data_IF_073738186653
#
_entry.id   IF_073738186653
#
_cell.length_a   1.000
_cell.length_b   1.000
_cell.length_c   1.000
_cell.angle_alpha   90.00
_cell.angle_beta   90.00
_cell.angle_gamma   90.00
#
_symmetry.space_group_name_H-M   'P 1'
#
loop_
_entity.id
_entity.type
_entity.pdbx_description
1 polymer ?
#
# COMPACT_ATOMS: atom_id res chain seq x y z
N UNK A 1 56.81 5.91 6.16
CA UNK A 1 55.10 6.53 5.71
C UNK A 1 54.29 6.28 7.21
N UNK A 2 54.08 8.07 7.18
CA UNK A 2 53.50 8.44 8.31
C UNK A 2 51.88 7.50 8.95
N UNK A 3 52.48 7.23 10.46
CA UNK A 3 51.36 6.25 10.99
C UNK A 3 49.26 6.68 10.70
N UNK A 4 49.86 8.23 10.57
CA UNK A 4 48.49 9.11 10.04
C UNK A 4 48.40 8.86 8.77
N UNK A 5 48.91 8.25 7.56
CA UNK A 5 48.55 7.97 6.41
C UNK A 5 47.55 6.46 6.10
N UNK A 6 48.49 5.58 7.66
CA UNK A 6 47.80 4.52 7.28
C UNK A 6 46.78 4.25 8.18
N UNK A 7 46.20 5.11 8.94
CA UNK A 7 44.92 5.13 9.92
C UNK A 7 43.79 6.24 8.46
N UNK A 8 44.36 7.11 7.92
CA UNK A 8 43.46 7.11 6.84
C UNK A 8 42.52 6.41 5.91
N UNK A 9 43.82 5.54 5.45
CA UNK A 9 43.54 4.41 4.09
C UNK A 9 42.60 3.22 5.01
N UNK A 10 42.90 3.25 6.21
CA UNK A 10 42.22 2.73 6.72
C UNK A 10 41.04 2.63 6.98
N UNK A 11 40.52 3.71 7.62
CA UNK A 11 39.25 4.57 7.64
C UNK A 11 38.54 4.16 6.17
N UNK A 12 39.60 4.74 5.11
CA UNK A 12 38.30 4.93 3.58
C UNK A 12 37.58 3.47 2.96
N UNK A 13 38.70 2.07 3.78
CA UNK A 13 38.25 0.74 3.36
C UNK A 13 36.82 0.12 4.28
N UNK A 14 36.41 0.85 5.40
CA UNK A 14 34.90 1.16 6.49
C UNK A 14 33.81 2.03 5.78
N UNK A 15 34.35 2.59 4.84
CA UNK A 15 33.25 3.41 4.49
C UNK A 15 32.89 2.64 2.98
N UNK A 16 33.78 1.68 2.09
CA UNK A 16 33.12 1.05 1.37
C UNK A 16 32.78 -0.45 1.53
N UNK A 17 32.30 -1.14 2.57
CA UNK A 17 31.96 -2.22 3.08
C UNK A 17 30.59 -2.00 4.01
N UNK A 18 29.41 -1.66 2.86
CA UNK A 18 28.50 -1.98 3.74
C UNK A 18 27.51 -2.59 2.18
N UNK A 19 26.88 -3.75 2.55
CA UNK A 19 26.73 -4.23 1.19
C UNK A 19 25.14 -4.33 1.01
N UNK A 20 25.08 -3.62 -0.34
CA UNK A 20 24.12 -4.49 -0.95
C UNK A 20 23.70 -3.37 -2.78
N UNK A 21 23.11 -4.77 -3.73
CA UNK A 21 22.42 -3.66 -4.83
C UNK A 21 20.79 -3.91 -3.92
N UNK A 22 20.86 -2.86 -3.25
CA UNK A 22 19.66 -2.33 -2.20
C UNK A 22 18.81 -1.73 -3.71
N UNK A 23 17.85 -2.39 -4.81
CA UNK A 23 16.94 -2.20 -5.81
C UNK A 23 16.39 -1.01 -4.98
N UNK A 24 16.13 0.32 -5.53
CA UNK A 24 16.29 1.73 -5.28
C UNK A 24 14.28 1.87 -4.33
N UNK A 25 14.26 1.40 -2.96
CA UNK A 25 13.33 1.15 -2.80
C UNK A 25 12.55 2.41 -3.12
N UNK A 26 11.35 2.73 -3.30
CA UNK A 26 10.45 4.03 -3.58
C UNK A 26 10.25 4.71 -1.99
N UNK A 27 10.61 5.90 -2.22
CA UNK A 27 10.23 6.34 -1.06
C UNK A 27 8.33 6.47 -0.58
N UNK A 28 8.23 6.93 0.61
CA UNK A 28 7.16 7.28 0.94
C UNK A 28 6.17 8.42 -0.10
N UNK A 29 6.86 9.03 -0.51
CA UNK A 29 6.25 10.58 -1.79
C UNK A 29 6.23 9.75 -2.73
N UNK A 30 6.89 8.93 -2.96
CA UNK A 30 6.83 8.17 -4.61
C UNK A 30 5.51 7.58 -4.24
N UNK A 31 5.15 6.41 -3.07
CA UNK A 31 4.54 5.69 -3.11
C UNK A 31 2.85 6.39 -3.27
N UNK A 32 2.83 7.43 -2.39
CA UNK A 32 1.77 8.34 -2.21
C UNK A 32 1.34 9.25 -3.63
N UNK A 33 2.79 9.28 -4.18
CA UNK A 33 2.19 9.94 -5.40
C UNK A 33 1.95 8.93 -6.74
N UNK A 34 2.47 7.72 -6.68
CA UNK A 34 1.52 6.72 -7.32
C UNK A 34 -0.26 6.01 -7.35
N UNK A 35 -0.50 6.45 -5.61
CA UNK A 35 -1.88 6.17 -5.09
C UNK A 35 -2.54 7.52 -5.60
N UNK A 36 -2.36 8.53 -5.30
CA UNK A 36 -3.15 9.79 -6.12
C UNK A 36 -3.14 10.12 -7.62
N UNK A 37 -2.41 9.13 -8.21
CA UNK A 37 -2.45 8.77 -9.99
C UNK A 37 -3.99 7.76 -9.97
N UNK A 38 -4.10 7.12 -9.12
CA UNK A 38 -5.18 5.67 -8.85
C UNK A 38 -6.24 6.29 -8.69
N UNK A 39 -6.21 7.11 -7.68
CA UNK A 39 -7.73 7.95 -7.11
C UNK A 39 -8.04 9.17 -8.32
N UNK A 40 -6.98 9.58 -9.29
CA UNK A 40 -7.32 10.50 -10.10
C UNK A 40 -8.54 9.70 -11.37
N UNK A 41 -8.17 8.41 -11.41
CA UNK A 41 -8.88 7.42 -12.72
C UNK A 41 -10.34 7.22 -11.82
N UNK A 42 -9.72 6.97 -10.48
CA UNK A 42 -11.27 6.71 -9.91
C UNK A 42 -12.15 7.53 -9.87
N UNK A 43 -11.55 8.93 -9.33
CA UNK A 43 -12.70 9.93 -9.45
C UNK A 43 -13.56 9.76 -10.78
N UNK A 44 -12.86 10.04 -12.31
CA UNK A 44 -12.88 9.69 -13.73
C UNK A 44 -14.17 8.66 -13.84
N UNK A 45 -13.84 7.66 -13.60
CA UNK A 45 -14.17 6.71 -13.66
C UNK A 45 -15.76 6.21 -12.91
N UNK A 46 -15.43 7.12 -11.67
CA UNK A 46 -16.96 7.28 -10.63
C UNK A 46 -17.59 8.01 -11.81
N UNK A 47 -17.39 9.11 -11.83
CA UNK A 47 -18.07 10.28 -12.70
C UNK A 47 -18.90 9.40 -13.99
N UNK A 48 -17.84 9.02 -14.76
CA UNK A 48 -18.66 8.38 -16.08
C UNK A 48 -19.77 7.40 -15.88
N UNK A 49 -19.43 6.11 -14.88
CA UNK A 49 -20.55 5.25 -14.23
C UNK A 49 -21.34 5.72 -13.50
N UNK A 50 -21.49 6.71 -12.86
CA UNK A 50 -22.38 6.97 -11.78
C UNK A 50 -22.03 5.90 -10.57
N UNK A 51 -20.95 6.14 -10.22
CA UNK A 51 -20.59 5.22 -8.78
C UNK A 51 -20.44 5.92 -7.65
N UNK A 52 -21.70 5.98 -6.75
CA UNK A 52 -21.88 6.92 -5.41
C UNK A 52 -20.85 6.30 -4.24
N UNK A 53 -20.56 4.90 -4.36
CA UNK A 53 -19.67 4.31 -3.11
C UNK A 53 -18.08 4.69 -4.05
N UNK A 54 -17.41 4.75 -4.27
CA UNK A 54 -15.84 4.85 -4.73
C UNK A 54 -15.44 5.09 -3.72
N UNK A 55 -14.74 4.64 -2.82
CA UNK A 55 -13.51 4.46 -1.79
C UNK A 55 -12.31 5.22 -2.78
N UNK A 56 -11.45 5.96 -1.97
CA UNK A 56 -10.16 6.89 -1.71
C UNK A 56 -9.51 4.96 -1.20
N UNK A 57 -8.69 5.17 -2.50
CA UNK A 57 -6.85 4.21 -1.96
C UNK A 57 -6.40 5.27 -0.97
N UNK A 58 -5.22 3.95 -0.25
CA UNK A 58 -4.60 4.66 0.07
C UNK A 58 -3.28 3.59 0.39
N UNK A 59 -2.06 3.93 0.59
CA UNK A 59 -1.05 3.36 0.80
C UNK A 59 -0.83 2.95 1.62
N UNK A 60 -0.99 1.61 1.91
CA UNK A 60 -0.70 0.34 3.44
C UNK A 60 0.38 -0.30 3.70
N UNK A 61 1.07 0.03 4.55
CA UNK A 61 2.49 -0.51 4.99
C UNK A 61 2.36 -1.78 5.88
N UNK A 62 1.32 -2.30 5.98
CA UNK A 62 1.10 -3.55 7.19
C UNK A 62 0.94 -4.02 5.47
N UNK A 63 0.06 -4.04 3.92
CA UNK A 63 0.17 -5.05 3.33
C UNK A 63 0.89 -4.83 2.05
N UNK A 64 1.81 -4.00 2.56
CA UNK A 64 3.45 -3.89 1.67
C UNK A 64 4.09 -4.90 2.70
N UNK A 65 3.92 -4.80 3.89
CA UNK A 65 4.55 -6.26 5.04
C UNK A 65 4.32 -7.46 4.47
N UNK A 66 3.07 -7.65 3.80
CA UNK A 66 2.41 -9.21 3.70
C UNK A 66 3.33 -9.21 2.16
N UNK A 67 3.10 -8.32 1.26
CA UNK A 67 3.97 -8.21 0.22
C UNK A 67 5.45 -8.68 0.25
N UNK A 68 5.86 -8.15 0.62
CA UNK A 68 7.44 -8.15 1.03
C UNK A 68 7.62 -9.85 1.50
N UNK A 69 6.72 -9.94 2.64
CA UNK A 69 6.99 -11.86 2.43
C UNK A 69 6.82 -12.78 1.27
N UNK A 70 6.32 -12.38 0.51
CA UNK A 70 6.35 -13.36 -0.46
C UNK A 70 7.41 -13.31 -2.06
N UNK A 71 8.43 -12.21 -1.75
CA UNK A 71 9.21 -11.44 -2.67
C UNK A 71 10.70 -12.38 -2.41
N UNK A 72 10.84 -13.14 -1.88
CA UNK A 72 12.06 -14.39 -1.32
C UNK A 72 12.01 -15.86 -2.42
N UNK A 73 10.78 -16.07 -2.25
CA UNK A 73 10.33 -17.59 -2.65
C UNK A 73 9.54 -17.96 -3.61
N UNK A 74 8.62 -16.60 -4.36
CA UNK A 74 7.68 -16.61 -5.25
C UNK A 74 6.01 -17.41 -4.94
N UNK A 75 6.37 -17.28 -3.49
CA UNK A 75 5.19 -17.98 -2.51
C UNK A 75 4.04 -16.90 -2.57
N UNK A 76 3.49 -16.63 -3.31
CA UNK A 76 2.13 -15.60 -3.27
C UNK A 76 1.55 -16.37 -2.18
N UNK A 77 0.66 -15.68 -1.15
CA UNK A 77 -0.24 -16.25 -0.33
C UNK A 77 -1.81 -15.56 -0.79
N UNK A 78 -2.98 -16.13 0.00
CA UNK A 78 -4.18 -15.45 -0.39
C UNK A 78 -4.05 -14.65 1.11
N UNK A 79 -5.44 -13.93 0.41
CA UNK A 79 -5.84 -13.12 1.52
C UNK A 79 -7.20 -12.12 1.48
N UNK A 80 -7.45 -10.91 2.27
CA UNK A 80 -8.21 -9.24 1.97
C UNK A 80 -7.20 -8.92 0.94
N UNK A 81 -6.79 -9.34 -0.35
CA UNK A 81 -6.30 -8.48 -1.43
C UNK A 81 -6.50 -9.07 -2.57
N UNK A 82 -6.40 -8.65 -4.21
CA UNK A 82 -6.05 -9.12 -5.12
C UNK A 82 -4.46 -8.53 -5.55
N UNK A 83 -3.49 -9.84 -6.16
CA UNK A 83 -2.24 -8.97 -6.88
C UNK A 83 -2.49 -9.19 -8.37
N UNK A 84 -1.57 -7.65 -8.51
CA UNK A 84 -1.91 -7.53 -9.59
C UNK A 84 0.17 -7.08 -10.18
N UNK A 85 0.45 -8.07 -11.38
CA UNK A 85 1.59 -7.88 -11.43
C UNK A 85 1.90 -6.50 -12.09
N UNK A 86 2.95 -5.87 -11.72
CA UNK A 86 3.16 -4.23 -12.07
C UNK A 86 3.37 -4.04 -13.40
N UNK A 87 3.78 -4.54 -14.14
CA UNK A 87 3.87 -4.34 -15.28
C UNK A 87 2.17 -4.18 -15.99
N UNK A 88 1.66 -5.48 -15.89
CA UNK A 88 0.08 -5.38 -16.37
C UNK A 88 -0.67 -3.56 -15.65
N UNK A 89 -0.03 -3.37 -14.23
CA UNK A 89 -0.94 -2.31 -13.99
C UNK A 89 -0.69 -1.20 -14.70
N UNK A 90 0.85 -1.12 -14.83
CA UNK A 90 1.67 0.35 -15.59
C UNK A 90 1.17 0.23 -16.72
N UNK A 91 0.94 -0.87 -17.94
CA UNK A 91 0.75 -0.65 -19.05
C UNK A 91 -1.01 -0.39 -19.07
N UNK A 92 -1.88 -0.70 -18.05
CA UNK A 92 -3.16 -0.41 -18.04
C UNK A 92 -3.24 1.49 -17.63
N UNK A 93 -2.17 1.68 -16.68
CA UNK A 93 -2.05 3.63 -16.74
C UNK A 93 -1.82 3.93 -17.93
N UNK A 94 -0.49 3.53 -18.50
CA UNK A 94 -0.39 3.96 -20.28
C UNK A 94 -1.57 4.31 -20.89
N UNK A 95 -1.97 3.23 -21.01
CA UNK A 95 -3.30 2.83 -22.19
C UNK A 95 -4.11 3.47 -21.92
N UNK A 96 -4.58 3.80 -20.77
CA UNK A 96 -5.82 4.59 -20.28
C UNK A 96 -5.65 5.91 -20.20
N UNK A 97 -4.65 6.85 -20.24
CA UNK A 97 -4.10 7.95 -20.36
C UNK A 97 -3.69 8.15 -21.96
N UNK A 98 -3.38 7.11 -22.81
CA UNK A 98 -3.32 7.31 -24.07
C UNK A 98 -4.37 7.14 -25.11
N UNK A 99 -5.59 6.81 -24.10
CA UNK A 99 -7.15 6.49 -24.61
C UNK A 99 -7.34 5.32 -25.51
N UNK A 100 -6.81 4.34 -25.65
CA UNK A 100 -6.64 2.98 -26.41
C UNK A 100 -7.55 2.04 -25.97
N UNK A 101 -8.28 1.96 -26.66
CA UNK A 101 -9.79 0.67 -26.94
C UNK A 101 -9.39 -0.33 -26.26
N UNK A 102 -7.97 -1.05 -25.89
CA UNK A 102 -7.44 -2.43 -25.44
C UNK A 102 -7.28 -2.08 -23.84
N UNK A 103 -8.09 -2.33 -23.13
CA UNK A 103 -7.76 -2.20 -22.08
C UNK A 103 -8.08 -3.34 -20.79
N UNK A 104 -6.64 -3.84 -20.33
CA UNK A 104 -7.00 -4.92 -19.84
C UNK A 104 -8.70 -5.30 -18.17
N UNK A 105 -8.68 -6.23 -18.82
CA UNK A 105 -10.15 -6.33 -18.24
C UNK A 105 -10.10 -6.67 -16.50
N UNK A 106 -8.83 -7.11 -16.49
CA UNK A 106 -8.97 -7.49 -15.37
C UNK A 106 -8.01 -6.62 -13.81
N UNK A 107 -7.29 -6.26 -14.64
CA UNK A 107 -6.82 -4.64 -13.98
C UNK A 107 -7.81 -3.72 -13.59
N UNK A 108 -8.61 -3.95 -14.60
CA UNK A 108 -9.92 -2.66 -14.35
C UNK A 108 -10.66 -2.97 -13.40
N UNK A 109 -10.51 -4.15 -12.78
CA UNK A 109 -11.76 -4.89 -12.59
C UNK A 109 -11.42 -4.79 -10.75
N UNK A 110 -9.73 -4.57 -10.45
CA UNK A 110 -9.51 -4.27 -9.24
C UNK A 110 -9.58 -3.06 -9.08
N UNK A 111 -8.80 -1.74 -9.66
CA UNK A 111 -8.74 -0.84 -10.11
C UNK A 111 -9.73 0.06 -9.27
N UNK A 112 -10.93 -0.23 -10.25
CA UNK A 112 -12.33 0.50 -10.34
C UNK A 112 -13.32 -0.50 -9.11
N UNK A 113 -12.86 -1.35 -8.07
CA UNK A 113 -13.51 -1.74 -7.40
C UNK A 113 -13.76 -1.02 -6.72
N UNK A 114 -14.93 -0.42 -6.30
CA UNK A 114 -15.72 0.70 -5.81
C UNK A 114 -15.68 0.71 -3.87
N UNK A 115 -15.12 -0.90 -3.40
CA UNK A 115 -14.96 -0.88 -1.88
C UNK A 115 -13.51 -1.26 -1.70
N UNK A 116 -12.71 -1.28 -2.93
CA UNK A 116 -11.13 -1.31 -2.19
C UNK A 116 -10.60 0.00 -1.61
N UNK A 117 -9.85 0.56 -0.93
CA UNK A 117 -9.41 1.01 0.28
C UNK A 117 -7.93 1.05 0.72
N UNK A 118 -7.26 0.43 -0.24
CA UNK A 118 -5.78 0.10 0.13
C UNK A 118 -4.72 -0.63 -0.85
N UNK A 119 -3.94 -0.33 -0.98
CA UNK A 119 -2.77 -0.64 -2.01
C UNK A 119 -1.48 -0.51 -1.64
N UNK A 120 -0.66 -1.52 -1.97
CA UNK A 120 0.69 -2.06 -1.37
C UNK A 120 1.86 -2.16 -2.81
N UNK A 121 3.23 -1.98 -3.24
CA UNK A 121 3.52 -2.27 -4.36
C UNK A 121 5.33 -2.83 -3.87
N UNK A 122 5.67 -3.81 -4.60
CA UNK A 122 6.69 -4.41 -4.08
C UNK A 122 7.78 -4.58 -5.80
N UNK A 123 8.91 -3.98 -5.41
CA UNK A 123 9.88 -5.16 -6.43
C UNK A 123 10.84 -6.40 -6.32
N UNK A 124 10.72 -6.92 -7.22
CA UNK A 124 11.32 -8.18 -6.90
C UNK A 124 12.48 -8.42 -7.37
N UNK A 125 13.38 -8.35 -6.18
CA UNK A 125 15.18 -9.42 -6.81
C UNK A 125 15.43 -9.90 -8.12
N UNK A 126 14.61 -10.67 -8.28
CA UNK A 126 14.54 -11.84 -9.02
C UNK A 126 12.93 -11.90 -10.09
N UNK A 127 12.85 -12.35 -10.95
CA UNK A 127 11.35 -12.57 -11.68
C UNK A 127 11.09 -14.08 -10.80
N UNK A 128 9.38 -13.77 -10.78
CA UNK A 128 8.63 -15.29 -10.72
C UNK A 128 7.84 -15.50 -11.76
N UNK A 129 7.92 -16.55 -12.47
CA UNK A 129 7.91 -16.62 -14.32
C UNK A 129 6.34 -17.51 -13.72
N UNK A 130 6.30 -18.80 -12.80
CA UNK A 130 5.51 -19.07 -12.49
C UNK A 130 4.16 -18.55 -12.39
N UNK A 131 3.99 -17.21 -12.36
CA UNK A 131 3.55 -16.33 -12.05
C UNK A 131 3.11 -15.18 -12.78
N UNK A 132 3.70 -15.08 -13.87
CA UNK A 132 3.44 -13.87 -14.66
C UNK A 132 4.15 -12.13 -14.09
N UNK A 133 5.46 -12.75 -13.30
CA UNK A 133 6.22 -11.76 -12.27
C UNK A 133 7.31 -11.53 -12.84
N UNK A 134 7.12 -10.06 -13.38
CA UNK A 134 8.87 -9.92 -13.56
C UNK A 134 9.78 -8.86 -12.32
N UNK A 135 10.41 -8.54 -12.40
CA UNK A 135 11.98 -7.33 -11.50
C UNK A 135 10.74 -6.25 -10.76
N UNK A 136 9.77 -5.79 -11.95
CA UNK A 136 8.81 -4.72 -11.56
C UNK A 136 7.75 -4.83 -10.17
N UNK A 137 7.89 -6.42 -10.26
CA UNK A 137 6.93 -7.62 -9.45
C UNK A 137 5.59 -7.05 -9.29
N UNK A 138 4.94 -6.40 -8.02
CA UNK A 138 3.10 -6.49 -8.32
C UNK A 138 2.73 -5.55 -7.05
N UNK A 139 1.67 -5.40 -7.17
CA UNK A 139 0.98 -4.47 -6.51
C UNK A 139 -0.33 -5.70 -5.48
N UNK A 140 -0.80 -5.16 -4.43
CA UNK A 140 -1.79 -5.87 -3.79
C UNK A 140 -2.87 -4.66 -3.43
N UNK A 141 -4.39 -5.23 -3.99
CA UNK A 141 -5.08 -4.57 -3.60
C UNK A 141 -5.81 -4.99 -2.87
N UNK A 142 -6.59 -4.17 -1.55
CA UNK A 142 -7.69 -4.57 -0.84
C UNK A 142 -8.83 -3.75 -0.29
N UNK A 143 -9.67 -4.44 0.39
CA UNK A 143 -9.54 -5.55 1.00
C UNK A 143 -10.49 -6.84 0.18
N UNK A 144 -11.25 -6.22 -0.97
CA UNK A 144 -11.71 -7.51 -1.72
C UNK A 144 -10.90 -8.20 -2.36
N UNK A 145 -11.27 -9.35 -2.57
CA UNK A 145 -10.29 -10.50 -3.15
C UNK A 145 -11.68 -10.63 -4.68
N UNK A 146 -12.65 -10.80 -4.17
CA UNK A 146 -13.82 -11.11 -5.81
C UNK A 146 -14.63 -9.44 -6.01
N UNK A 147 -14.88 -9.63 -7.02
CA UNK A 147 -15.59 -8.65 -7.59
C UNK A 147 -17.00 -8.42 -7.69
N UNK A 148 -18.35 -8.32 -7.03
CA UNK A 148 -19.56 -8.62 -7.33
C UNK A 148 -20.13 -7.00 -8.01
N UNK A 149 -21.34 -7.43 -8.32
CA UNK A 149 -22.04 -6.23 -9.03
C UNK A 149 -22.80 -5.84 -7.67
N UNK A 150 -23.00 -6.36 -6.92
CA UNK A 150 -23.58 -5.78 -5.31
C UNK A 150 -22.45 -4.54 -4.98
N UNK A 151 -21.62 -4.97 -5.02
CA UNK A 151 -20.50 -4.00 -4.46
C UNK A 151 -20.64 -2.32 -4.82
N UNK A 152 -21.26 -1.85 -6.19
CA UNK A 152 -21.40 -1.06 -7.20
C UNK A 152 -23.02 -0.11 -6.68
N UNK A 153 -23.05 0.99 -5.61
CA UNK A 153 -24.09 1.80 -5.57
C UNK A 153 -24.42 2.60 -6.96
N UNK A 154 -25.16 2.96 -7.28
CA UNK A 154 -25.12 3.72 -8.40
C UNK A 154 -25.60 4.86 -7.88
N UNK A 155 -25.05 6.05 -8.30
CA UNK A 155 -25.49 7.55 -8.02
C UNK A 155 -24.24 8.34 -8.35
N UNK A 156 -24.86 9.86 -8.03
CA UNK A 156 -23.18 10.75 -7.94
C UNK A 156 -22.29 10.48 -7.45
N UNK A 157 -20.89 11.06 -7.61
CA UNK A 157 -19.82 10.53 -6.79
C UNK A 157 -20.17 10.90 -5.36
N UNK A 158 -19.52 10.07 -4.20
CA UNK A 158 -19.77 10.44 -3.05
C UNK A 158 -21.32 10.44 -2.73
N UNK A 159 -22.12 10.40 -3.36
CA UNK A 159 -23.59 9.91 -2.57
C UNK A 159 -23.95 9.22 -1.45
N UNK A 160 -23.02 7.64 -1.85
CA UNK A 160 -23.42 6.84 -1.03
C UNK A 160 -22.08 6.33 -0.36
N UNK A 161 -21.39 7.73 0.59
CA UNK A 161 -20.35 7.00 1.14
C UNK A 161 -20.88 7.27 3.00
N UNK A 162 -20.67 6.00 3.64
CA UNK A 162 -21.23 5.99 4.97
C UNK A 162 -19.93 6.66 6.06
N UNK A 163 -19.04 6.83 5.36
CA UNK A 163 -17.99 7.53 6.47
C UNK A 163 -17.51 9.02 5.94
N UNK A 164 -18.09 9.64 4.61
CA UNK A 164 -18.27 10.83 4.23
C UNK A 164 -17.06 11.10 3.68
N UNK A 165 -16.99 11.92 3.06
CA UNK A 165 -15.57 12.10 1.91
C UNK A 165 -14.33 12.65 2.19
N UNK A 166 -13.67 11.98 1.58
CA UNK A 166 -11.90 13.04 1.28
C UNK A 166 -12.31 14.03 0.04
N UNK A 167 -11.33 14.38 -0.10
CA UNK A 167 -10.84 15.75 -0.78
C UNK A 167 -10.92 16.00 -1.82
N UNK A 168 -10.82 14.85 -2.78
CA UNK A 168 -11.11 14.32 -4.14
C UNK A 168 -12.37 13.95 -4.83
N UNK A 169 -13.64 13.86 -2.98
CA UNK A 169 -15.07 13.44 -3.65
C UNK A 169 -15.18 11.84 -3.28
N UNK A 170 -13.85 10.86 -3.42
CA UNK A 170 -14.05 9.61 -3.00
C UNK A 170 -14.79 9.20 -1.49
N UNK A 171 -15.15 8.12 -1.56
CA UNK A 171 -15.56 7.91 -0.17
C UNK A 171 -14.16 7.25 1.45
N UNK A 172 -14.11 7.74 2.25
CA UNK A 172 -13.34 7.44 3.58
C UNK A 172 -13.71 6.13 3.51
N UNK A 173 -12.69 5.76 3.76
CA UNK A 173 -12.11 3.74 4.15
C UNK A 173 -13.12 4.09 5.80
N UNK A 174 -13.69 3.23 6.32
CA UNK A 174 -14.10 2.94 8.00
C UNK A 174 -12.77 3.11 8.61
N UNK A 175 -12.40 3.96 9.90
CA UNK A 175 -11.47 3.79 10.86
C UNK A 175 -11.87 2.07 11.61
N UNK A 176 -10.20 2.04 11.36
CA UNK A 176 -10.20 0.73 11.88
C UNK A 176 -10.57 1.08 13.48
N UNK A 177 -11.72 1.00 13.88
CA UNK A 177 -11.87 0.82 15.90
C UNK A 177 -10.67 0.73 16.53
N UNK A 178 -10.08 1.13 16.80
CA UNK A 178 -8.84 1.22 17.71
C UNK A 178 -9.67 0.51 18.96
N UNK A 179 -9.37 -1.58 19.19
CA UNK A 179 -9.73 -2.04 20.68
C UNK A 179 -8.89 -1.20 21.12
N UNK A 180 -8.77 -0.67 22.35
CA UNK A 180 -7.92 -0.12 22.76
C UNK A 180 -8.29 -0.73 24.26
N UNK A 181 -7.32 -2.20 24.01
CA UNK A 181 -7.40 -2.94 25.22
C UNK A 181 -6.22 -2.22 26.45
N UNK A 182 -7.56 -1.17 26.92
CA UNK A 182 -7.07 -0.21 27.81
C UNK A 182 -6.01 -1.70 28.96
N UNK A 183 -4.73 -1.93 29.37
CA UNK A 183 -4.81 -2.32 30.49
C UNK A 183 -4.34 -2.07 31.02
N UNK A 184 -5.62 -2.34 32.15
CA UNK A 184 -6.01 -1.89 33.38
C UNK A 184 -4.82 -2.05 34.80
N UNK A 185 -3.78 -2.77 34.45
CA UNK A 185 -2.99 -2.87 35.38
C UNK A 185 -1.51 -2.12 35.39
N UNK A 186 -1.77 -1.22 34.32
CA UNK A 186 -0.40 0.01 34.56
C UNK A 186 -0.80 1.21 35.44
N UNK A 187 -2.44 1.27 35.80
CA UNK A 187 -2.73 2.15 36.51
C UNK A 187 -2.54 1.81 37.93
N UNK A 188 -2.79 0.47 38.43
CA UNK A 188 -2.85 0.23 39.93
C UNK A 188 -1.53 0.31 40.48
N UNK A 189 -0.13 -0.30 39.55
CA UNK A 189 0.95 -0.08 39.97
C UNK A 189 1.18 1.15 40.35
N UNK A 190 0.72 2.24 39.48
CA UNK A 190 1.39 3.48 39.61
C UNK A 190 0.73 4.24 40.83
N UNK A 191 -0.17 3.69 41.40
CA UNK A 191 -1.14 3.99 42.34
C UNK A 191 -0.85 3.48 43.66
N UNK A 192 0.35 2.13 43.61
CA UNK A 192 0.63 1.63 44.65
C UNK A 192 2.07 2.05 44.92
N UNK A 193 2.83 2.51 44.06
CA UNK A 193 4.09 3.18 43.75
C UNK A 193 3.93 4.33 44.96
N UNK A 194 2.87 5.36 44.26
CA UNK A 194 2.67 6.87 44.92
C UNK A 194 2.64 6.42 46.58
N UNK A 195 1.56 5.87 46.67
CA UNK A 195 1.27 5.27 48.63
C UNK A 195 2.07 4.76 49.20
N UNK A 196 3.27 4.30 48.69
CA UNK A 196 4.60 4.22 49.28
C UNK A 196 5.37 5.24 49.29
N UNK A 197 5.82 5.83 48.10
CA UNK A 197 7.06 6.73 48.33
C UNK A 197 6.54 8.47 48.76
N UNK A 198 5.04 8.63 48.91
CA UNK A 198 4.51 9.72 49.43
C UNK A 198 3.58 9.90 50.75
N UNK A 199 4.15 8.56 51.75
CA UNK A 199 3.24 8.84 53.10
C UNK A 199 4.51 8.92 54.11
N UNK A 200 5.01 9.59 54.23
CA UNK A 200 6.13 10.40 55.31
C UNK A 200 5.45 11.75 55.74
#
# INVERSE_FOLDING_TARGET
MSKRLILLLVLCVHLTTSAAILAKRKTAEQKEEAVKEYNEMRVSEAKIKEIGNMHELKYDYELEKVANSMTGNCEFKNGDYVLVPAVKLRQFLEQTKARVITVDRDVARVLYHPLQTKVACVELAAPCPARYVDEEGFCLFGPRDEALRSDTKKGPLGSHCDHGLADNGLCKAALKSATTRLNSLIFTVFAVVVMIFFKK
#
